data_IF_532479261190
#
_entry.id   IF_532479261190
#
_cell.length_a   1.000
_cell.length_b   1.000
_cell.length_c   1.000
_cell.angle_alpha   90.00
_cell.angle_beta   90.00
_cell.angle_gamma   90.00
#
_symmetry.space_group_name_H-M   'P 1'
#
loop_
_entity.id
_entity.type
_entity.pdbx_description
1 polymer ?
#
# COMPACT_ATOMS: atom_id res chain seq x y z
N UNK A 1 -49.26 24.58 -2.51
CA UNK A 1 -48.18 24.55 -2.95
C UNK A 1 -46.78 24.76 -2.18
N UNK A 2 -46.26 23.91 -1.64
CA UNK A 2 -45.23 24.06 -0.88
C UNK A 2 -43.96 23.77 -1.57
N UNK A 3 -43.29 24.53 -1.69
CA UNK A 3 -41.65 24.28 -2.44
C UNK A 3 -40.48 25.02 -1.41
N UNK A 4 -40.01 24.19 -0.57
CA UNK A 4 -38.76 24.21 0.00
C UNK A 4 -37.94 25.63 -0.24
N UNK A 5 -38.25 26.46 0.78
CA UNK A 5 -37.24 26.95 1.16
C UNK A 5 -35.51 26.38 1.35
N UNK A 6 -35.15 26.01 0.50
CA UNK A 6 -33.76 25.40 0.46
C UNK A 6 -33.18 26.68 1.03
N UNK A 7 -32.92 26.26 2.17
CA UNK A 7 -32.11 27.29 3.04
C UNK A 7 -30.81 27.26 2.35
N UNK A 8 -30.14 27.82 1.72
CA UNK A 8 -29.16 28.16 0.95
C UNK A 8 -27.64 27.75 1.82
N UNK A 9 -27.22 26.88 2.11
CA UNK A 9 -26.25 25.98 3.12
C UNK A 9 -25.07 26.30 2.17
N UNK A 10 -24.49 27.73 2.64
CA UNK A 10 -23.17 28.23 2.18
C UNK A 10 -22.56 27.45 2.75
N UNK A 11 -21.86 26.16 2.25
CA UNK A 11 -20.63 25.29 2.51
C UNK A 11 -19.65 26.14 2.22
N UNK A 12 -19.11 26.99 3.18
CA UNK A 12 -18.01 27.97 3.57
C UNK A 12 -17.09 27.40 2.51
N UNK A 13 -16.07 27.76 1.66
CA UNK A 13 -15.41 27.72 0.43
C UNK A 13 -14.08 26.98 0.66
N UNK A 14 -13.58 27.57 2.00
CA UNK A 14 -12.62 27.06 3.08
C UNK A 14 -12.96 25.79 3.55
N UNK A 15 -13.95 25.01 3.44
CA UNK A 15 -14.15 23.67 4.24
C UNK A 15 -13.94 22.40 3.79
N UNK A 16 -14.31 22.92 2.10
CA UNK A 16 -13.82 21.62 1.02
C UNK A 16 -12.66 21.82 1.29
N UNK A 17 -11.80 22.77 1.18
CA UNK A 17 -10.28 22.53 0.58
C UNK A 17 -9.29 21.66 1.79
N UNK A 18 -9.74 21.95 3.52
CA UNK A 18 -9.22 21.79 4.58
C UNK A 18 -9.87 19.81 4.36
N UNK A 19 -10.59 19.63 3.81
CA UNK A 19 -11.39 18.31 3.64
C UNK A 19 -10.64 17.17 2.56
N UNK A 20 -10.03 18.16 1.53
CA UNK A 20 -9.76 17.92 0.51
C UNK A 20 -8.03 17.62 0.51
N UNK A 21 -7.41 17.93 1.70
CA UNK A 21 -6.37 18.19 2.05
C UNK A 21 -6.03 16.87 3.04
N UNK A 22 -7.00 16.73 3.83
CA UNK A 22 -7.18 15.35 5.07
C UNK A 22 -6.94 14.29 4.03
N UNK A 23 -8.63 14.19 3.26
CA UNK A 23 -8.14 13.57 2.39
C UNK A 23 -7.03 12.68 1.33
N UNK A 24 -6.66 13.91 0.85
CA UNK A 24 -4.91 13.48 0.19
C UNK A 24 -3.95 12.68 0.90
N UNK A 25 -3.71 13.82 2.28
CA UNK A 25 -2.87 13.20 3.30
C UNK A 25 -3.33 11.79 3.81
N UNK A 26 -4.27 11.53 4.13
CA UNK A 26 -4.64 9.77 4.55
C UNK A 26 -4.37 8.70 3.04
N UNK A 27 -4.58 9.09 1.64
CA UNK A 27 -4.12 9.27 1.03
C UNK A 27 -2.94 8.22 0.39
N UNK A 28 -1.59 9.61 1.12
CA UNK A 28 -0.07 9.57 0.61
C UNK A 28 0.03 8.38 1.42
N UNK A 29 -0.14 9.11 3.47
CA UNK A 29 -0.31 7.48 3.96
C UNK A 29 -0.02 6.07 3.49
N UNK A 30 -1.54 5.54 3.70
CA UNK A 30 -2.10 4.36 2.88
C UNK A 30 -1.15 3.98 1.81
N UNK A 31 -0.44 5.19 0.49
CA UNK A 31 -0.32 4.46 -0.46
C UNK A 31 1.55 3.82 0.38
N UNK A 32 2.12 5.21 1.03
CA UNK A 32 3.32 4.74 1.85
C UNK A 32 3.42 3.22 2.70
N UNK A 33 2.54 3.07 3.25
CA UNK A 33 1.93 2.16 4.26
C UNK A 33 1.73 0.80 3.92
N UNK A 34 0.66 0.81 2.96
CA UNK A 34 0.28 -0.11 2.60
C UNK A 34 0.76 -0.89 0.78
N UNK A 35 1.00 0.51 0.28
CA UNK A 35 0.97 0.08 -1.72
C UNK A 35 2.60 -0.17 -1.72
N UNK A 36 3.15 0.70 -1.28
CA UNK A 36 5.15 0.47 -1.32
C UNK A 36 5.80 -0.97 -0.76
N UNK A 37 4.73 -1.08 0.36
CA UNK A 37 4.99 -2.21 1.22
C UNK A 37 4.66 -3.86 0.33
N UNK A 38 3.63 -3.57 -0.66
CA UNK A 38 3.61 -4.60 -1.34
C UNK A 38 3.94 -4.95 -2.49
N UNK A 39 4.55 -4.09 -3.29
CA UNK A 39 5.22 -3.99 -4.12
C UNK A 39 6.44 -4.66 -3.47
N UNK A 40 6.92 -4.15 -2.63
CA UNK A 40 8.36 -4.62 -2.51
C UNK A 40 8.63 -6.03 -2.24
N UNK A 41 6.89 -6.74 -1.26
CA UNK A 41 7.37 -8.09 -1.16
C UNK A 41 6.54 -8.92 -2.42
N UNK A 42 6.46 -8.65 -3.43
CA UNK A 42 6.25 -8.93 -4.21
C UNK A 42 7.42 -9.13 -5.67
N UNK A 43 8.32 -8.23 -5.44
CA UNK A 43 9.63 -7.98 -5.75
C UNK A 43 10.79 -8.92 -5.26
N UNK A 44 10.34 -9.19 -3.94
CA UNK A 44 11.57 -9.61 -3.13
C UNK A 44 10.83 -11.36 -3.57
N UNK A 45 9.55 -11.39 -3.53
CA UNK A 45 8.56 -13.20 -4.08
C UNK A 45 9.51 -13.19 -5.48
N UNK A 46 9.43 -12.86 -6.18
CA UNK A 46 10.08 -12.97 -7.50
C UNK A 46 11.24 -13.00 -7.31
N UNK A 47 12.39 -12.35 -7.06
CA UNK A 47 13.85 -12.34 -6.41
C UNK A 47 14.24 -13.96 -6.12
N UNK A 48 13.31 -14.17 -4.79
CA UNK A 48 13.80 -15.40 -3.96
C UNK A 48 13.22 -16.75 -4.83
N UNK A 49 12.05 -17.12 -5.21
CA UNK A 49 11.30 -17.87 -6.43
C UNK A 49 11.38 -17.62 -7.74
N UNK A 50 12.30 -16.84 -8.11
CA UNK A 50 12.53 -16.96 -9.69
C UNK A 50 13.79 -18.17 -9.79
N UNK A 51 14.60 -18.22 -8.93
CA UNK A 51 15.82 -19.55 -8.86
C UNK A 51 15.91 -20.41 -9.59
N UNK A 52 16.01 -21.31 -10.26
CA UNK A 52 15.66 -22.43 -10.62
C UNK A 52 15.33 -23.50 -9.63
N UNK A 53 15.11 -24.75 -9.59
CA UNK A 53 15.00 -25.73 -8.27
C UNK A 53 16.23 -26.41 -8.37
N UNK A 54 17.11 -26.66 -7.95
CA UNK A 54 18.77 -27.01 -7.85
C UNK A 54 18.29 -28.45 -7.33
N UNK A 55 17.35 -28.89 -7.05
CA UNK A 55 17.35 -30.24 -6.30
C UNK A 55 17.10 -30.05 -4.85
N UNK A 56 16.84 -31.02 -4.14
CA UNK A 56 16.16 -31.36 -2.97
C UNK A 56 15.32 -30.01 -2.97
N UNK A 57 13.47 -30.32 -3.08
CA UNK A 57 12.66 -29.37 -2.46
C UNK A 57 13.22 -28.19 -1.29
N UNK A 58 13.08 -29.18 -0.43
CA UNK A 58 13.07 -28.79 1.31
C UNK A 58 14.17 -27.63 1.43
N UNK A 59 15.27 -27.99 1.04
CA UNK A 59 16.79 -27.10 1.26
C UNK A 59 16.59 -25.66 0.58
N UNK A 60 16.09 -26.04 -1.15
CA UNK A 60 15.86 -25.25 -1.73
C UNK A 60 14.24 -24.36 -1.21
N UNK A 61 13.58 -24.78 -0.86
CA UNK A 61 12.69 -24.05 -0.04
C UNK A 61 12.85 -23.33 1.26
N UNK A 62 13.76 -23.59 2.08
CA UNK A 62 13.97 -22.96 3.30
C UNK A 62 15.31 -21.83 2.53
N UNK A 63 16.25 -21.67 1.28
CA UNK A 63 16.81 -21.09 0.90
C UNK A 63 16.27 -19.73 0.67
N UNK A 64 15.13 -20.37 -0.21
CA UNK A 64 14.34 -19.38 -0.70
C UNK A 64 13.59 -18.47 0.18
N UNK A 65 13.15 -18.97 1.26
CA UNK A 65 12.30 -18.00 2.66
C UNK A 65 13.67 -17.27 2.87
N UNK A 66 14.75 -17.67 3.57
CA UNK A 66 15.77 -17.08 3.91
C UNK A 66 15.81 -16.05 2.97
N UNK A 67 16.07 -15.99 1.82
CA UNK A 67 16.31 -14.64 0.76
C UNK A 67 15.44 -14.19 1.16
N UNK A 68 14.08 -14.33 0.90
CA UNK A 68 12.55 -13.61 1.05
C UNK A 68 12.69 -12.34 2.25
N UNK A 69 12.88 -13.27 3.10
CA UNK A 69 12.79 -12.62 4.49
C UNK A 69 14.28 -11.61 4.69
N UNK A 70 14.97 -11.82 3.93
CA UNK A 70 16.83 -11.08 3.71
C UNK A 70 16.42 -10.06 2.86
N UNK A 71 15.39 -9.61 1.82
CA UNK A 71 14.92 -9.08 1.10
C UNK A 71 13.97 -7.96 1.51
N UNK A 72 13.37 -8.52 2.34
CA UNK A 72 12.25 -7.85 3.17
C UNK A 72 12.85 -6.79 4.43
N UNK A 73 13.58 -7.60 5.45
CA UNK A 73 14.82 -6.94 6.29
C UNK A 73 15.12 -5.45 5.16
N UNK A 74 15.93 -5.85 4.00
CA UNK A 74 16.68 -4.68 3.61
C UNK A 74 15.85 -3.98 3.26
N UNK A 75 14.70 -3.42 2.89
CA UNK A 75 13.74 -2.76 2.86
C UNK A 75 12.39 -2.08 3.80
N UNK A 76 13.18 -2.61 5.03
CA UNK A 76 12.31 -2.05 5.97
C UNK A 76 10.97 -2.74 6.21
N UNK A 77 10.85 -3.73 6.34
CA UNK A 77 9.63 -4.88 6.16
C UNK A 77 9.75 -5.73 6.81
#
# INVERSE_FOLDING_TARGET
MEDLSAGQTRIPSGAGWILFLIIALVGIITYLFFIKPSQIRSECYQYAYGTPNLGNTNEWKKATEYYYEACLRRNGL
#
